data_IF_131322158964
#
_entry.id   IF_131322158964
#
_cell.length_a   1.000
_cell.length_b   1.000
_cell.length_c   1.000
_cell.angle_alpha   90.00
_cell.angle_beta   90.00
_cell.angle_gamma   90.00
#
_symmetry.space_group_name_H-M   'P 1'
#
loop_
_entity.id
_entity.type
_entity.pdbx_description
1 polymer ?
#
# COMPACT_ATOMS: atom_id res chain seq x y z
N UNK A 1 -6.70 -19.69 -5.44
CA UNK A 1 -7.71 -18.65 -4.34
C UNK A 1 -9.16 -19.35 -4.88
N UNK A 2 -9.55 -19.28 -6.01
CA UNK A 2 -10.93 -19.57 -6.29
C UNK A 2 -11.16 -21.15 -5.74
N UNK A 3 -9.87 -21.39 -5.75
CA UNK A 3 -9.93 -23.39 -5.60
C UNK A 3 -9.87 -23.47 -3.81
N UNK A 4 -8.82 -22.72 -3.34
CA UNK A 4 -8.92 -22.38 -1.47
C UNK A 4 -10.83 -22.25 -1.29
N UNK A 5 -11.26 -21.37 -1.82
CA UNK A 5 -12.78 -20.88 -1.29
C UNK A 5 -13.78 -22.08 -1.67
N UNK A 6 -13.32 -22.46 -3.02
CA UNK A 6 -14.70 -23.56 -3.50
C UNK A 6 -14.84 -24.72 -2.26
N UNK A 7 -13.19 -25.33 -1.69
CA UNK A 7 -12.67 -25.73 -0.86
C UNK A 7 -13.44 -25.70 0.55
N UNK A 8 -13.05 -24.24 0.95
CA UNK A 8 -13.53 -23.88 2.41
C UNK A 8 -15.47 -24.06 2.25
N UNK A 9 -16.39 -23.63 0.66
CA UNK A 9 -17.44 -23.68 0.79
C UNK A 9 -18.25 -25.09 0.68
N UNK A 10 -17.56 -25.58 -0.03
CA UNK A 10 -18.00 -27.49 0.03
C UNK A 10 -17.97 -28.03 1.37
N UNK A 11 -17.04 -27.10 2.14
CA UNK A 11 -16.86 -28.24 3.52
C UNK A 11 -18.21 -27.40 4.47
N UNK A 12 -18.46 -26.30 4.21
CA UNK A 12 -19.56 -25.74 5.06
C UNK A 12 -20.80 -25.70 4.54
N UNK A 13 -21.42 -27.11 3.49
CA UNK A 13 -22.76 -27.38 3.34
C UNK A 13 -23.20 -26.63 2.11
N UNK A 14 -22.97 -25.43 1.35
CA UNK A 14 -23.43 -25.31 0.68
C UNK A 14 -22.83 -24.85 -0.75
N UNK A 15 -22.26 -25.35 -1.56
CA UNK A 15 -21.27 -25.05 -2.55
C UNK A 15 -21.93 -23.77 -3.53
N UNK A 16 -23.27 -23.85 -4.25
CA UNK A 16 -23.67 -23.67 -5.03
C UNK A 16 -24.49 -22.10 -5.26
N UNK A 17 -24.92 -21.68 -3.65
CA UNK A 17 -25.67 -20.44 -3.62
C UNK A 17 -24.44 -18.94 -3.23
N UNK A 18 -23.29 -19.72 -2.87
CA UNK A 18 -21.78 -19.01 -2.45
C UNK A 18 -21.31 -18.23 -3.35
N UNK A 19 -21.49 -18.32 -4.45
CA UNK A 19 -20.83 -17.99 -6.11
C UNK A 19 -21.44 -16.63 -6.40
N UNK A 20 -22.99 -16.47 -6.43
CA UNK A 20 -23.73 -15.33 -6.72
C UNK A 20 -24.63 -15.08 -5.42
N UNK A 21 -24.04 -15.38 -3.84
CA UNK A 21 -24.39 -14.65 -2.77
C UNK A 21 -24.17 -13.16 -2.52
N UNK A 22 -24.62 -12.44 -1.77
CA UNK A 22 -23.67 -11.50 -1.19
C UNK A 22 -22.69 -12.15 -0.10
N UNK A 23 -22.44 -13.32 0.16
CA UNK A 23 -20.89 -14.03 0.91
C UNK A 23 -20.03 -13.48 -0.09
N UNK A 24 -20.41 -14.15 -1.66
CA UNK A 24 -19.44 -13.55 -2.68
C UNK A 24 -19.11 -12.11 -2.41
N UNK A 25 -19.36 -11.14 -2.38
CA UNK A 25 -19.14 -9.76 -2.03
C UNK A 25 -18.29 -9.40 -0.99
N UNK A 26 -18.70 -10.25 -0.09
CA UNK A 26 -17.80 -9.97 1.21
C UNK A 26 -16.19 -10.73 1.02
N UNK A 27 -16.47 -12.16 0.30
CA UNK A 27 -15.23 -12.35 0.08
C UNK A 27 -14.44 -11.77 -1.23
N UNK A 28 -14.95 -10.86 -1.72
CA UNK A 28 -14.61 -9.97 -3.20
C UNK A 28 -14.03 -8.72 -2.01
N UNK A 29 -14.32 -8.59 -1.09
CA UNK A 29 -14.05 -7.27 -0.18
C UNK A 29 -12.78 -8.05 0.61
N UNK A 30 -12.43 -8.81 1.11
CA UNK A 30 -11.32 -9.53 1.60
C UNK A 30 -10.17 -9.39 1.35
N UNK A 31 -10.25 -9.45 -0.87
CA UNK A 31 -9.33 -9.28 -1.55
C UNK A 31 -9.43 -7.73 -2.12
N UNK A 32 -9.21 -6.88 -1.19
CA UNK A 32 -9.68 -5.60 -1.00
C UNK A 32 -7.60 -4.73 -1.65
N UNK A 33 -7.14 -5.56 -1.03
CA UNK A 33 -5.45 -5.25 -1.02
C UNK A 33 -5.01 -5.28 -2.95
N UNK A 34 -5.18 -6.68 -3.55
CA UNK A 34 -5.38 -7.34 -4.67
C UNK A 34 -5.74 -6.65 -5.44
N UNK A 35 -7.05 -6.04 -5.09
CA UNK A 35 -7.69 -5.24 -6.57
C UNK A 35 -7.27 -3.87 -6.19
N UNK A 36 -6.55 -3.47 -4.98
CA UNK A 36 -5.99 -2.09 -5.22
C UNK A 36 -4.49 -2.21 -5.69
N UNK A 37 -3.84 -3.16 -5.59
CA UNK A 37 -2.56 -3.00 -6.13
C UNK A 37 -2.59 -3.13 -8.22
N UNK A 38 -3.23 -4.23 -8.18
CA UNK A 38 -4.12 -4.19 -9.43
C UNK A 38 -4.64 -2.83 -10.29
N UNK A 39 -5.69 -2.16 -9.64
CA UNK A 39 -5.61 -0.37 -9.92
C UNK A 39 -4.59 0.47 -9.94
N UNK A 40 -4.12 0.33 -8.76
CA UNK A 40 -2.62 0.72 -9.01
C UNK A 40 -1.87 0.66 -10.02
N UNK A 41 -1.10 -0.75 -10.65
CA UNK A 41 -0.36 -1.09 -11.91
C UNK A 41 -1.34 -0.14 -12.98
N UNK A 42 -2.56 -0.60 -13.41
CA UNK A 42 -3.75 -0.20 -14.48
C UNK A 42 -3.43 1.71 -14.35
N UNK A 43 -3.29 2.35 -13.57
CA UNK A 43 -3.35 3.90 -13.10
C UNK A 43 -2.13 4.06 -13.46
N UNK A 44 -1.20 3.56 -13.38
CA UNK A 44 0.28 3.76 -13.27
C UNK A 44 0.63 3.64 -14.99
N UNK A 45 0.08 2.91 -14.92
CA UNK A 45 0.72 2.16 -16.18
C UNK A 45 -0.33 3.01 -17.93
N UNK A 46 -1.68 3.38 -17.30
CA UNK A 46 -2.30 4.39 -18.25
C UNK A 46 -1.47 6.12 -18.15
N UNK A 47 -1.48 5.82 -16.80
CA UNK A 47 -0.59 7.57 -17.03
C UNK A 47 0.36 8.16 -17.19
N UNK A 48 1.31 7.05 -17.28
CA UNK A 48 2.89 7.48 -17.57
C UNK A 48 2.17 7.11 -19.23
N UNK A 49 1.89 6.21 -19.96
CA UNK A 49 1.80 6.29 -21.29
C UNK A 49 0.67 7.68 -21.90
N UNK A 50 -0.15 8.49 -21.18
CA UNK A 50 -0.54 9.59 -21.52
C UNK A 50 0.59 11.05 -21.41
N UNK A 51 0.97 10.76 -19.79
CA UNK A 51 1.85 12.02 -19.64
C UNK A 51 3.01 11.88 -20.30
N UNK A 52 3.45 10.87 -20.34
CA UNK A 52 4.86 11.05 -20.84
C UNK A 52 6.19 10.89 -20.20
N UNK A 53 5.65 11.49 -18.76
CA UNK A 53 6.49 12.19 -17.52
C UNK A 53 6.35 11.54 -16.44
N UNK A 54 6.87 10.58 -16.22
CA UNK A 54 6.53 9.74 -14.68
C UNK A 54 6.29 10.33 -13.47
N UNK A 55 6.82 11.72 -13.20
CA UNK A 55 6.68 12.45 -12.02
C UNK A 55 5.22 13.34 -12.22
N UNK A 56 5.14 13.88 -13.63
CA UNK A 56 3.78 14.21 -13.80
C UNK A 56 2.40 12.94 -13.89
N UNK A 57 2.86 12.72 -14.47
CA UNK A 57 1.75 11.01 -14.01
C UNK A 57 1.52 10.84 -12.80
N UNK A 58 2.79 10.45 -11.52
CA UNK A 58 2.71 10.87 -10.14
C UNK A 58 1.55 11.68 -9.79
N UNK A 59 2.39 12.70 -9.80
CA UNK A 59 1.70 13.67 -8.85
C UNK A 59 0.09 14.16 -9.69
N UNK A 60 -0.07 13.81 -10.79
CA UNK A 60 -1.59 14.13 -11.02
C UNK A 60 -2.31 13.17 -10.82
N UNK A 61 -1.91 12.22 -10.97
CA UNK A 61 -2.97 11.13 -10.16
C UNK A 61 -2.82 10.62 -8.88
N UNK A 62 -2.00 10.91 -7.87
CA UNK A 62 -1.82 11.12 -6.85
C UNK A 62 -3.28 12.55 -6.04
N UNK A 63 -2.93 13.28 -6.56
CA UNK A 63 -3.94 14.87 -6.52
C UNK A 63 -4.63 14.14 -6.70
N UNK A 64 -5.58 14.02 -7.60
CA UNK A 64 -6.71 13.59 -8.22
C UNK A 64 -7.77 12.54 -7.30
N UNK A 65 -6.15 11.01 -7.06
CA UNK A 65 -6.95 10.10 -6.04
C UNK A 65 -7.75 10.61 -4.73
N UNK A 66 -7.07 12.06 -4.02
CA UNK A 66 -7.19 12.53 -3.04
C UNK A 66 -8.20 13.70 -2.94
N UNK A 67 -8.82 13.98 -4.16
CA UNK A 67 -9.57 14.72 -4.42
C UNK A 67 -11.16 14.40 -4.83
N UNK A 68 -10.83 12.99 -5.94
CA UNK A 68 -12.19 12.68 -6.11
C UNK A 68 -13.10 11.94 -4.86
N UNK A 69 -14.36 11.63 -5.87
CA UNK A 69 -15.03 11.50 -3.75
C UNK A 69 -14.91 9.62 -4.21
N UNK A 70 -14.40 9.15 -5.34
CA UNK A 70 -14.15 7.22 -5.15
C UNK A 70 -12.45 7.05 -4.70
N UNK A 71 -11.79 8.21 -4.41
CA UNK A 71 -10.97 8.10 -4.24
C UNK A 71 -10.71 7.17 -3.20
N UNK A 72 -11.45 6.89 -2.16
CA UNK A 72 -11.37 6.17 -0.74
C UNK A 72 -11.83 4.57 -1.08
N UNK A 73 -12.31 4.05 -2.20
CA UNK A 73 -12.54 2.94 -2.53
C UNK A 73 -11.57 1.54 -2.45
N UNK A 74 -11.55 0.70 -1.94
CA UNK A 74 -10.27 -0.23 -1.25
C UNK A 74 -8.93 0.74 -0.74
N UNK A 75 -8.85 1.72 -0.29
CA UNK A 75 -8.23 2.32 -0.04
C UNK A 75 -6.98 3.45 -0.66
N UNK A 76 -7.82 3.36 -1.98
CA UNK A 76 -6.68 3.35 -3.51
C UNK A 76 -5.93 4.72 -3.27
N UNK A 77 -6.50 5.89 -2.84
CA UNK A 77 -5.99 7.05 -2.12
C UNK A 77 -4.81 6.72 -1.38
N UNK A 78 -4.56 5.94 -0.23
CA UNK A 78 -3.58 5.56 -0.06
C UNK A 78 -2.65 4.71 -0.54
N UNK A 79 -2.98 3.38 -1.35
CA UNK A 79 -1.99 2.38 -1.79
C UNK A 79 -1.38 3.45 -3.32
N UNK A 80 -1.94 4.21 -4.06
CA UNK A 80 -1.50 4.61 -4.80
C UNK A 80 -0.48 5.86 -4.54
N UNK A 81 0.00 6.76 -3.75
CA UNK A 81 0.70 7.30 -2.83
C UNK A 81 2.15 6.10 -2.56
N UNK A 82 1.71 5.11 -2.08
CA UNK A 82 2.78 4.18 -1.86
C UNK A 82 3.22 3.61 -2.88
N UNK A 83 2.40 3.42 -4.09
CA UNK A 83 3.07 2.76 -5.46
C UNK A 83 4.05 3.10 -5.96
N UNK A 84 3.80 4.84 -5.90
CA UNK A 84 4.49 5.77 -6.90
C UNK A 84 5.88 5.83 -6.21
N UNK A 85 5.83 6.04 -4.45
CA UNK A 85 7.17 5.91 -3.51
C UNK A 85 8.07 4.76 -3.74
N UNK A 86 7.30 3.55 -4.12
CA UNK A 86 8.13 2.38 -4.63
C UNK A 86 8.53 2.15 -5.98
N UNK A 87 7.89 2.96 -6.61
CA UNK A 87 8.56 2.82 -8.13
C UNK A 87 9.60 4.29 -8.24
N UNK A 88 9.05 4.85 -7.85
CA UNK A 88 10.07 6.13 -7.42
C UNK A 88 11.62 5.83 -6.71
N UNK A 89 11.57 4.59 -5.78
CA UNK A 89 12.65 4.08 -5.01
C UNK A 89 13.25 3.06 -6.56
N UNK A 90 12.40 2.59 -6.92
CA UNK A 90 12.96 1.57 -8.30
C UNK A 90 13.84 2.36 -9.28
N UNK A 91 13.69 3.33 -9.44
CA UNK A 91 13.69 3.73 -10.74
C UNK A 91 15.17 4.79 -10.13
N UNK A 92 15.62 5.15 -8.85
CA UNK A 92 16.41 5.56 -8.13
C UNK A 92 17.15 4.35 -6.81
N UNK A 93 17.14 3.03 -7.26
CA UNK A 93 17.82 2.37 -6.49
C UNK A 93 19.18 2.29 -6.32
N UNK A 94 20.46 2.73 -7.58
CA UNK A 94 21.61 2.93 -7.29
C UNK A 94 22.00 4.10 -6.22
N UNK A 95 21.26 5.56 -6.46
CA UNK A 95 21.27 6.64 -4.89
C UNK A 95 20.64 5.47 -3.91
N UNK A 96 20.23 4.89 -3.73
CA UNK A 96 19.30 4.26 -2.44
C UNK A 96 20.43 3.41 -2.16
N UNK A 97 21.23 2.16 -2.75
CA UNK A 97 22.11 1.38 -2.52
C UNK A 97 23.30 2.64 -2.55
N UNK A 98 23.51 3.24 -2.93
CA UNK A 98 24.83 3.31 -2.74
C UNK A 98 24.79 4.79 -1.15
N UNK A 99 23.47 5.39 -0.45
CA UNK A 99 23.55 5.98 0.63
C UNK A 99 22.63 4.90 1.61
N UNK A 100 22.31 3.99 1.52
CA UNK A 100 21.40 2.95 2.10
C UNK A 100 21.68 3.41 3.94
N UNK A 101 22.80 3.26 4.20
CA UNK A 101 22.63 3.53 5.59
C UNK A 101 21.93 4.98 6.11
N UNK A 102 22.35 5.97 5.61
CA UNK A 102 22.12 7.23 5.65
C UNK A 102 20.02 7.55 5.84
N UNK A 103 19.88 6.83 4.36
CA UNK A 103 18.18 6.40 4.19
C UNK A 103 17.78 5.80 5.21
N UNK A 104 18.11 4.43 5.96
CA UNK A 104 17.81 3.64 6.81
C UNK A 104 17.69 4.47 8.01
N UNK A 105 18.80 5.47 8.27
CA UNK A 105 19.06 6.20 9.65
C UNK A 105 17.91 7.10 9.44
N UNK A 106 17.42 7.80 8.45
CA UNK A 106 16.84 9.34 8.74
C UNK A 106 15.00 8.23 8.57
N UNK A 107 14.90 7.30 7.89
CA UNK A 107 14.11 6.46 7.74
C UNK A 107 13.30 6.03 9.21
N UNK A 108 14.25 5.47 10.05
CA UNK A 108 13.92 5.13 11.50
C UNK A 108 14.01 5.82 12.28
N UNK A 109 14.73 7.40 12.05
CA UNK A 109 14.58 8.17 12.83
C UNK A 109 12.80 9.07 12.49
N UNK A 110 12.88 8.82 11.76
CA UNK A 110 11.34 9.52 11.21
C UNK A 110 10.02 8.52 11.85
N UNK A 111 10.08 7.01 11.40
CA UNK A 111 9.21 6.32 11.91
C UNK A 111 9.43 6.24 13.89
N UNK A 112 10.49 6.36 14.15
CA UNK A 112 9.88 6.53 15.58
C UNK A 112 9.96 7.91 16.10
N UNK A 113 10.07 8.95 15.64
CA UNK A 113 9.65 10.15 16.31
C UNK A 113 8.48 10.32 16.13
N UNK A 114 7.54 9.56 14.97
CA UNK A 114 6.25 9.63 14.94
C UNK A 114 5.55 8.51 15.49
N UNK A 115 5.87 7.66 15.47
CA UNK A 115 5.40 6.41 16.26
C UNK A 115 4.75 6.49 17.70
N UNK A 116 4.62 7.18 18.24
CA UNK A 116 4.29 7.70 19.85
C UNK A 116 2.82 8.22 19.47
N UNK A 117 2.74 9.47 18.69
CA UNK A 117 1.87 9.81 17.78
C UNK A 117 0.39 8.83 17.53
N UNK A 118 0.84 8.03 16.84
CA UNK A 118 0.45 6.73 16.27
C UNK A 118 -1.15 6.63 17.57
N UNK A 119 -2.24 6.65 16.93
CA UNK A 119 -3.32 5.89 17.49
C UNK A 119 -3.93 5.41 16.96
N UNK A 120 -4.85 4.02 17.63
CA UNK A 120 -5.95 3.30 16.68
C UNK A 120 -6.49 4.07 16.02
N UNK A 121 -6.90 5.19 16.29
CA UNK A 121 -8.15 5.85 15.72
C UNK A 121 -7.83 6.59 14.48
N UNK A 122 -6.64 6.36 13.91
CA UNK A 122 -5.86 7.16 12.82
C UNK A 122 -5.61 5.72 12.09
N UNK A 123 -6.78 4.76 12.16
CA UNK A 123 -5.99 3.60 11.64
C UNK A 123 -7.19 3.99 9.49
N UNK A 124 -6.77 3.45 8.95
CA UNK A 124 -7.63 3.44 7.24
C UNK A 124 -8.71 2.99 7.32
N UNK A 125 -8.85 2.46 8.22
CA UNK A 125 -11.00 1.88 8.36
C UNK A 125 -11.38 3.34 8.82
N UNK A 126 -10.42 3.53 9.92
CA UNK A 126 -11.47 4.50 11.08
C UNK A 126 -11.52 6.40 10.53
N UNK A 127 -11.08 6.58 9.58
CA UNK A 127 -10.45 7.99 8.88
C UNK A 127 -10.98 7.94 7.74
N UNK A 128 -11.82 9.24 7.26
CA UNK A 128 -12.06 9.38 5.89
C UNK A 128 -11.08 9.95 4.84
N UNK A 129 -10.57 9.37 4.00
CA UNK A 129 -9.44 9.46 2.78
C UNK A 129 -9.68 10.48 1.75
N UNK A 130 -11.06 11.29 2.22
CA UNK A 130 -11.21 12.31 0.87
C UNK A 130 -11.09 13.68 1.78
N UNK A 131 -10.08 14.32 1.08
CA UNK A 131 -9.82 15.53 1.53
C UNK A 131 -11.03 16.77 0.95
N UNK A 132 -11.45 16.28 0.34
CA UNK A 132 -12.40 17.60 -0.31
C UNK A 132 -13.75 17.03 0.10
N UNK A 133 -14.50 17.95 0.85
CA UNK A 133 -15.92 17.67 0.87
C UNK A 133 -16.32 18.31 -0.96
N UNK A 134 -17.23 17.77 -1.56
CA UNK A 134 -18.11 17.66 -2.50
C UNK A 134 -19.20 18.39 -2.38
N UNK A 135 -19.90 18.08 -1.37
CA UNK A 135 -21.33 18.88 -0.94
C UNK A 135 -20.93 20.27 -0.50
N UNK A 136 -20.02 20.76 0.38
CA UNK A 136 -19.80 22.31 0.47
C UNK A 136 -18.68 22.87 -0.18
N UNK A 137 -18.20 22.20 -0.89
CA UNK A 137 -16.82 22.21 -1.77
C UNK A 137 -15.60 22.36 -1.21
N UNK A 138 -15.73 22.51 0.38
CA UNK A 138 -14.39 22.96 1.54
C UNK A 138 -13.39 21.98 1.15
N UNK A 139 -12.63 22.25 1.72
CA UNK A 139 -11.25 21.69 2.26
C UNK A 139 -11.36 21.48 3.41
N UNK A 140 -11.36 19.54 4.06
CA UNK A 140 -11.25 19.52 5.35
C UNK A 140 -9.49 19.48 5.61
N UNK A 141 -9.07 20.47 6.34
CA UNK A 141 -7.54 20.47 6.70
C UNK A 141 -7.37 19.84 7.82
N UNK A 142 -8.25 19.31 8.96
CA UNK A 142 -8.42 18.50 9.70
C UNK A 142 -7.71 16.84 8.86
N UNK A 143 -8.63 16.51 8.43
CA UNK A 143 -8.63 15.13 7.40
C UNK A 143 -7.21 15.18 6.99
N UNK A 144 -7.16 15.88 6.33
CA UNK A 144 -5.74 16.83 5.21
C UNK A 144 -4.56 16.29 6.06
N UNK A 145 -4.46 16.80 7.20
CA UNK A 145 -3.30 16.40 8.04
C UNK A 145 -3.04 15.29 8.91
N UNK A 146 -4.68 14.27 8.83
CA UNK A 146 -3.82 13.32 9.69
C UNK A 146 -4.26 12.26 8.39
N UNK A 147 -4.29 12.33 7.20
CA UNK A 147 -3.46 11.68 5.47
C UNK A 147 -2.28 11.67 5.58
N UNK A 148 -1.93 13.27 5.45
CA UNK A 148 -0.72 13.18 5.24
C UNK A 148 0.38 12.82 6.27
N UNK A 149 -0.03 12.49 8.14
CA UNK A 149 0.57 12.21 8.68
C UNK A 149 0.98 10.42 8.69
N UNK A 150 -0.51 9.76 8.27
CA UNK A 150 -0.24 8.39 7.88
C UNK A 150 0.58 7.91 6.43
N UNK A 151 0.96 9.14 5.65
CA UNK A 151 1.61 8.70 4.95
C UNK A 151 2.61 8.83 4.87
N UNK A 152 3.13 9.44 5.53
CA UNK A 152 4.45 10.29 5.78
C UNK A 152 4.83 8.90 6.89
N UNK A 153 4.01 8.24 7.99
CA UNK A 153 4.32 7.32 9.09
C UNK A 153 4.75 6.04 8.18
N UNK A 154 3.80 5.59 7.12
CA UNK A 154 3.51 4.58 6.38
C UNK A 154 5.04 4.89 5.85
N UNK A 155 5.35 5.71 4.78
CA UNK A 155 6.54 6.05 3.78
C UNK A 155 7.85 5.53 4.68
N UNK A 156 7.54 5.62 5.89
CA UNK A 156 8.88 6.26 6.52
C UNK A 156 9.29 4.36 7.57
N UNK A 157 7.80 3.94 7.65
CA UNK A 157 8.14 2.43 8.04
C UNK A 157 8.29 1.48 6.88
N UNK A 158 7.86 1.58 5.92
CA UNK A 158 7.98 0.88 4.56
C UNK A 158 9.56 0.67 4.33
N UNK A 159 9.90 2.59 4.10
CA UNK A 159 11.17 2.30 3.76
C UNK A 159 12.40 1.71 5.23
N UNK A 160 12.01 2.11 6.32
CA UNK A 160 12.75 0.96 7.25
C UNK A 160 13.19 -0.01 6.95
N UNK A 161 11.65 -0.80 6.82
CA UNK A 161 12.06 -2.35 6.67
C UNK A 161 12.40 -2.55 5.34
N UNK A 162 12.69 -2.20 4.26
CA UNK A 162 12.88 -2.50 2.89
C UNK A 162 14.57 -2.06 3.07
N UNK A 163 14.74 -1.20 3.74
CA UNK A 163 16.43 -0.71 3.65
C UNK A 163 16.75 -1.81 4.75
N UNK A 164 16.33 -2.00 5.66
CA UNK A 164 16.53 -3.27 6.83
C UNK A 164 16.96 -4.78 6.18
N UNK A 165 15.91 -4.99 5.38
CA UNK A 165 15.80 -6.09 4.93
C UNK A 165 17.00 -7.36 4.39
N UNK A 166 17.55 -6.20 3.87
CA UNK A 166 19.42 -6.61 3.47
C UNK A 166 20.52 -7.37 5.16
N UNK A 167 20.22 -6.11 5.82
CA UNK A 167 21.41 -6.57 7.04
C UNK A 167 20.43 -8.03 7.89
N UNK A 168 19.24 -7.86 8.20
CA UNK A 168 18.51 -8.88 8.83
C UNK A 168 19.09 -10.42 7.90
N UNK A 169 18.63 -10.09 6.46
CA UNK A 169 19.41 -11.45 5.48
C UNK A 169 20.34 -11.83 5.72
N UNK A 170 21.68 -11.27 6.08
CA UNK A 170 22.87 -10.95 5.85
C UNK A 170 22.75 -11.74 7.42
N UNK A 171 22.30 -11.76 8.51
CA UNK A 171 22.28 -12.40 10.01
C UNK A 171 21.63 -13.86 9.76
N UNK A 172 20.47 -14.15 8.88
CA UNK A 172 20.21 -15.46 9.07
C UNK A 172 20.55 -16.30 8.03
N UNK A 173 22.17 -15.51 7.23
CA UNK A 173 22.77 -16.35 6.06
C UNK A 173 23.11 -17.74 6.52
N UNK A 174 23.17 -18.51 5.99
CA UNK A 174 24.01 -19.72 6.26
C UNK A 174 23.27 -20.40 7.70
N UNK A 175 21.84 -19.76 7.91
CA UNK A 175 21.00 -20.87 9.09
C UNK A 175 20.01 -21.53 8.35
N UNK A 176 19.52 -22.84 8.43
CA UNK A 176 18.63 -23.05 8.31
C UNK A 176 17.47 -22.58 7.88
N UNK A 177 16.76 -21.21 8.25
CA UNK A 177 16.30 -20.73 7.98
C UNK A 177 15.61 -20.08 6.55
N UNK A 178 16.80 -19.57 5.85
CA UNK A 178 17.44 -18.92 4.83
C UNK A 178 17.28 -19.92 4.12
N UNK A 179 17.29 -20.92 4.14
CA UNK A 179 17.24 -22.17 3.17
C UNK A 179 15.78 -22.57 2.88
N UNK A 180 14.88 -22.33 3.87
CA UNK A 180 13.60 -22.47 4.19
C UNK A 180 13.12 -21.42 3.28
N UNK A 181 13.07 -20.14 3.30
CA UNK A 181 12.61 -18.47 2.98
C UNK A 181 13.30 -18.29 1.32
N UNK A 182 14.69 -19.43 0.87
CA UNK A 182 14.36 -18.86 -0.40
C UNK A 182 13.82 -20.63 -1.41
N UNK A 183 13.34 -21.46 -0.39
CA UNK A 183 12.78 -22.49 -0.88
C UNK A 183 11.28 -21.83 -1.44
N UNK A 184 10.68 -21.43 -0.15
CA UNK A 184 9.50 -21.01 -0.59
C UNK A 184 9.40 -19.42 -1.60
N UNK A 185 10.23 -18.63 -1.84
CA UNK A 185 10.43 -17.95 -2.78
C UNK A 185 11.05 -18.59 -4.16
N UNK A 186 11.46 -19.57 -4.55
CA UNK A 186 10.84 -20.17 -5.68
C UNK A 186 10.02 -21.67 -5.71
N UNK A 187 9.10 -21.51 -5.09
CA UNK A 187 8.08 -22.63 -5.88
C UNK A 187 6.59 -21.21 -6.08
#
# INVERSE_FOLDING_TARGET
FIIVWTAVSVMGHNPWPALFTPDWMGFMNTVWFLKCVFLCYLVGFLSIRLFRNVWLAALVTVVLSGILPYGGVANFNFMLPMFWVGYACKLNQSLLDRHRKWFLGISLVAFGVMLPFWSGRLTVYMVPTQVLDWGTFTWDVQNLSVVLYRLAIGIAGSMSFFLLSPYVYRLIEGKGIATALNGIGRS
#
